data_IF_256576339715
#
_entry.id   IF_256576339715
#
_cell.length_a   1.000
_cell.length_b   1.000
_cell.length_c   1.000
_cell.angle_alpha   90.00
_cell.angle_beta   90.00
_cell.angle_gamma   90.00
#
_symmetry.space_group_name_H-M   'P 1'
#
loop_
_entity.id
_entity.type
_entity.pdbx_description
1 polymer ?
#
# COMPACT_ATOMS: atom_id res chain seq x y z
N UNK A 1 3.08 -29.43 -12.94
CA UNK A 1 3.81 -28.71 -11.79
C UNK A 1 3.58 -28.75 -10.36
N UNK A 2 2.90 -29.86 -9.26
CA UNK A 2 2.12 -29.68 -8.49
C UNK A 2 2.40 -28.72 -7.78
N UNK A 3 1.41 -28.06 -7.40
CA UNK A 3 0.73 -26.76 -6.53
C UNK A 3 1.27 -27.16 -5.34
N UNK A 4 2.37 -26.48 -4.09
CA UNK A 4 3.18 -27.20 -3.30
C UNK A 4 1.86 -27.22 -2.13
N UNK A 5 1.01 -28.16 -1.63
CA UNK A 5 0.14 -27.93 -0.35
C UNK A 5 -0.52 -26.88 0.24
N UNK A 6 -1.06 -25.98 -0.19
CA UNK A 6 -1.32 -25.19 0.51
C UNK A 6 -1.74 -25.36 1.90
N UNK A 7 -1.06 -26.01 2.58
CA UNK A 7 -1.57 -25.90 4.15
C UNK A 7 -1.78 -24.85 4.64
N UNK A 8 -2.77 -24.29 5.36
CA UNK A 8 -3.31 -22.97 5.54
C UNK A 8 -2.62 -22.40 6.39
N UNK A 9 -2.29 -21.06 6.37
CA UNK A 9 -1.28 -20.12 7.24
C UNK A 9 -1.69 -20.76 9.07
N UNK A 10 -2.81 -21.00 9.42
CA UNK A 10 -3.41 -21.86 10.56
C UNK A 10 -2.29 -23.24 10.92
N UNK A 11 -2.52 -24.17 10.03
CA UNK A 11 -2.18 -25.28 10.65
C UNK A 11 -0.12 -25.08 10.31
N UNK A 12 0.26 -24.61 9.55
CA UNK A 12 1.90 -23.80 9.72
C UNK A 12 1.70 -23.51 11.24
N UNK A 13 1.27 -22.42 11.66
CA UNK A 13 1.73 -21.44 13.15
C UNK A 13 1.51 -22.94 14.14
N UNK A 14 0.61 -23.44 13.30
CA UNK A 14 -0.05 -24.82 14.72
C UNK A 14 1.12 -25.95 15.09
N UNK A 15 2.14 -25.87 14.22
CA UNK A 15 2.94 -27.24 13.55
C UNK A 15 4.34 -27.01 14.30
N UNK A 16 4.48 -25.16 14.11
CA UNK A 16 5.64 -24.71 14.63
C UNK A 16 5.55 -24.54 16.38
N UNK A 17 7.01 -25.34 17.10
CA UNK A 17 6.65 -25.30 18.52
C UNK A 17 7.31 -24.17 18.91
N UNK A 18 6.00 -23.72 20.36
CA UNK A 18 5.79 -23.11 20.87
C UNK A 18 6.89 -21.67 21.37
N UNK A 19 8.23 -22.16 21.42
CA UNK A 19 9.35 -21.22 21.81
C UNK A 19 10.38 -21.28 20.73
N UNK A 20 10.53 -20.67 19.30
CA UNK A 20 11.54 -21.09 18.50
C UNK A 20 11.50 -19.31 17.95
N UNK A 21 12.69 -19.20 17.24
CA UNK A 21 12.66 -18.24 16.26
C UNK A 21 12.06 -18.28 14.78
N UNK A 22 11.47 -19.41 14.61
CA UNK A 22 10.82 -19.93 13.40
C UNK A 22 9.24 -19.48 13.65
N UNK A 23 8.97 -18.97 14.83
CA UNK A 23 7.34 -19.07 15.11
C UNK A 23 7.22 -17.20 15.09
N UNK A 24 8.09 -16.82 15.25
CA UNK A 24 8.20 -14.80 15.25
C UNK A 24 8.45 -15.18 13.66
N UNK A 25 9.14 -15.57 12.96
CA UNK A 25 9.39 -15.33 11.43
C UNK A 25 8.43 -15.78 10.58
N UNK A 26 8.07 -16.70 11.26
CA UNK A 26 6.26 -17.53 10.57
C UNK A 26 5.23 -15.85 10.47
N UNK A 27 4.66 -15.59 11.36
CA UNK A 27 4.38 -14.59 12.25
C UNK A 27 4.51 -13.73 11.44
N UNK A 28 5.77 -12.90 11.83
CA UNK A 28 5.99 -12.00 10.79
C UNK A 28 5.98 -11.99 9.23
N UNK A 29 6.46 -12.68 8.77
CA UNK A 29 5.87 -13.20 7.22
C UNK A 29 4.39 -13.43 6.89
N UNK A 30 3.66 -13.70 7.54
CA UNK A 30 2.27 -14.05 7.50
C UNK A 30 1.51 -12.56 7.53
N UNK A 31 2.08 -12.13 8.43
CA UNK A 31 1.65 -10.23 8.73
C UNK A 31 1.52 -9.42 8.09
N UNK A 32 3.49 -9.71 7.49
CA UNK A 32 4.40 -8.64 7.03
C UNK A 32 3.62 -7.80 5.89
N UNK A 33 2.97 -8.66 4.82
CA UNK A 33 1.98 -7.68 4.07
C UNK A 33 1.30 -6.78 4.54
N UNK A 34 0.66 -6.98 5.35
CA UNK A 34 -0.39 -6.15 6.41
C UNK A 34 -0.02 -4.49 7.15
N UNK A 35 1.63 -5.23 8.00
CA UNK A 35 1.97 -4.30 8.61
C UNK A 35 2.81 -3.33 7.38
N UNK A 36 3.48 -3.97 6.40
CA UNK A 36 4.18 -2.91 4.96
C UNK A 36 2.81 -1.75 4.88
N UNK A 37 1.92 -2.57 4.46
CA UNK A 37 0.35 -1.84 4.23
C UNK A 37 0.16 -0.64 5.06
N UNK A 38 -0.04 -0.95 5.91
CA UNK A 38 -0.08 0.02 7.42
C UNK A 38 0.37 1.25 7.45
N UNK A 39 1.88 0.61 7.17
CA UNK A 39 3.21 1.47 7.71
C UNK A 39 3.22 3.14 6.37
N UNK A 40 2.93 2.34 5.28
CA UNK A 40 2.77 3.11 3.49
C UNK A 40 2.54 4.20 3.79
N UNK A 41 1.60 4.68 4.79
CA UNK A 41 1.09 5.73 4.66
C UNK A 41 1.92 6.62 6.06
N UNK A 42 2.32 5.96 6.37
CA UNK A 42 3.21 6.49 7.80
C UNK A 42 4.32 7.51 7.56
N UNK A 43 4.76 8.01 6.32
CA UNK A 43 5.86 8.58 5.82
C UNK A 43 6.31 9.95 6.46
N UNK A 44 5.70 10.14 7.39
CA UNK A 44 6.07 11.50 8.60
C UNK A 44 6.91 11.05 9.71
N UNK A 45 6.91 9.69 10.23
CA UNK A 45 7.60 9.31 11.00
C UNK A 45 9.28 9.45 10.46
N UNK A 46 9.80 9.26 9.14
CA UNK A 46 10.75 9.81 8.58
C UNK A 46 11.19 11.33 9.51
N UNK A 47 10.03 12.13 9.46
CA UNK A 47 10.65 13.39 10.26
C UNK A 47 11.14 13.17 11.57
N UNK A 48 10.82 12.10 12.24
CA UNK A 48 11.13 11.64 13.70
C UNK A 48 12.43 10.90 13.57
N UNK A 49 12.15 10.09 13.15
CA UNK A 49 13.26 8.80 13.09
C UNK A 49 14.44 8.78 12.02
N UNK A 50 14.35 9.74 11.48
CA UNK A 50 14.89 9.87 10.26
C UNK A 50 15.11 8.62 8.61
N UNK A 51 13.81 7.79 9.00
CA UNK A 51 13.76 7.17 8.00
C UNK A 51 12.33 6.53 8.25
N UNK A 52 11.20 6.13 6.87
CA UNK A 52 10.36 6.27 7.17
C UNK A 52 10.06 4.80 7.72
N UNK A 53 8.96 4.52 8.67
CA UNK A 53 8.58 3.14 9.66
C UNK A 53 8.89 1.86 8.77
N UNK A 54 8.15 2.35 7.69
CA UNK A 54 7.79 1.45 6.45
C UNK A 54 9.32 0.44 6.42
N UNK A 55 10.16 1.30 6.17
CA UNK A 55 11.62 1.03 5.54
C UNK A 55 12.30 -0.07 6.95
N UNK A 56 11.90 -0.17 8.02
CA UNK A 56 11.94 -1.17 9.26
C UNK A 56 11.67 -2.03 8.93
N UNK A 57 10.40 -2.30 8.89
CA UNK A 57 9.27 -3.33 8.86
C UNK A 57 9.75 -3.93 7.81
N UNK A 58 9.72 -3.42 6.53
CA UNK A 58 10.49 -4.25 5.31
C UNK A 58 11.89 -5.00 5.29
N UNK A 59 12.51 -4.20 6.59
CA UNK A 59 13.95 -4.77 6.52
C UNK A 59 13.61 -6.25 7.79
N UNK A 60 13.01 -6.50 9.04
CA UNK A 60 12.31 -6.99 9.50
C UNK A 60 11.42 -8.05 8.88
N UNK A 61 10.96 -8.02 7.67
CA UNK A 61 9.86 -8.77 7.13
C UNK A 61 10.80 -9.83 6.31
N UNK A 62 11.90 -8.91 5.48
CA UNK A 62 12.67 -9.66 4.85
C UNK A 62 13.57 -10.38 5.47
N UNK A 63 14.32 -10.10 6.68
CA UNK A 63 15.11 -11.02 7.21
C UNK A 63 13.91 -12.33 7.97
N UNK A 64 12.89 -11.74 8.23
CA UNK A 64 12.03 -13.42 8.64
C UNK A 64 11.81 -14.08 7.62
N UNK A 65 11.50 -13.61 6.17
CA UNK A 65 11.58 -14.23 4.82
C UNK A 65 12.85 -14.96 4.47
N UNK A 66 13.90 -14.47 4.61
CA UNK A 66 15.15 -15.09 4.16
C UNK A 66 15.50 -16.00 5.67
N UNK A 67 15.04 -16.17 7.20
CA UNK A 67 15.68 -16.63 7.83
C UNK A 67 14.64 -18.07 7.45
N UNK A 68 13.74 -17.66 6.94
CA UNK A 68 12.87 -18.92 6.90
C UNK A 68 12.75 -19.98 5.43
N UNK A 69 13.95 -18.81 4.41
CA UNK A 69 14.01 -19.47 3.12
C UNK A 69 15.56 -20.54 3.66
N UNK A 70 16.34 -20.27 4.20
CA UNK A 70 17.51 -20.59 4.66
C UNK A 70 17.62 -21.50 6.16
N UNK A 71 16.17 -21.82 6.78
CA UNK A 71 16.09 -23.10 7.60
C UNK A 71 15.51 -23.77 6.55
N UNK A 72 14.72 -23.90 4.98
CA UNK A 72 14.40 -25.01 4.64
C UNK A 72 12.67 -24.84 4.79
N UNK A 73 11.94 -23.77 5.67
CA UNK A 73 10.63 -23.69 5.83
C UNK A 73 10.16 -23.18 4.64
N UNK A 74 10.56 -22.27 4.17
CA UNK A 74 9.89 -21.56 2.83
C UNK A 74 10.76 -22.03 1.56
N UNK A 75 10.06 -22.15 0.33
CA UNK A 75 10.76 -22.62 -0.76
C UNK A 75 10.26 -21.14 -1.70
N UNK A 76 11.64 -20.14 -2.37
CA UNK A 76 10.92 -18.81 -3.29
C UNK A 76 10.83 -19.17 -4.33
N UNK A 77 9.25 -18.79 -4.63
CA UNK A 77 9.33 -18.79 -5.77
C UNK A 77 9.55 -17.89 -6.75
N UNK A 78 10.02 -17.80 -7.94
CA UNK A 78 10.90 -16.70 -8.44
C UNK A 78 9.90 -17.01 -9.79
N UNK A 79 9.20 -16.01 -10.27
CA UNK A 79 8.98 -15.81 -11.43
C UNK A 79 9.53 -16.07 -12.89
N UNK A 80 9.08 -16.78 -13.85
CA UNK A 80 10.28 -17.53 -14.59
C UNK A 80 9.51 -16.65 -16.17
N UNK A 81 8.88 -15.84 -15.68
CA UNK A 81 8.04 -15.24 -17.60
C UNK A 81 9.47 -14.04 -18.20
N UNK A 82 8.56 -14.17 -19.52
CA UNK A 82 10.09 -13.44 -20.13
C UNK A 82 10.02 -11.61 -19.80
N UNK A 83 8.95 -11.22 -18.67
CA UNK A 83 8.60 -10.03 -18.29
C UNK A 83 9.83 -9.81 -17.33
N UNK A 84 10.25 -10.89 -16.44
CA UNK A 84 10.90 -11.05 -15.35
C UNK A 84 12.85 -10.64 -15.95
N UNK A 85 12.80 -11.68 -17.01
CA UNK A 85 14.19 -11.46 -17.88
C UNK A 85 14.52 -10.36 -18.41
N UNK A 86 13.43 -9.40 -18.98
CA UNK A 86 13.50 -7.89 -19.29
C UNK A 86 13.61 -7.10 -17.80
N UNK A 87 13.36 -7.54 -16.96
CA UNK A 87 13.68 -6.55 -15.62
C UNK A 87 14.95 -6.71 -15.34
N UNK A 88 15.55 -8.05 -15.38
CA UNK A 88 16.57 -8.18 -14.83
C UNK A 88 17.38 -7.89 -15.49
N UNK A 89 17.63 -7.93 -16.98
CA UNK A 89 17.97 -6.82 -18.00
C UNK A 89 18.35 -5.25 -17.60
N UNK A 90 16.92 -4.77 -17.67
CA UNK A 90 17.02 -3.84 -17.35
C UNK A 90 17.68 -3.35 -16.10
N UNK A 91 17.68 -3.79 -15.05
CA UNK A 91 18.66 -3.64 -14.05
C UNK A 91 20.13 -3.95 -13.84
N UNK A 92 20.38 -5.08 -14.76
CA UNK A 92 21.69 -5.10 -15.39
C UNK A 92 22.38 -3.65 -15.72
N UNK A 93 21.81 -3.42 -17.12
CA UNK A 93 22.27 -2.25 -17.52
C UNK A 93 22.22 -1.45 -16.74
N UNK A 94 21.16 -0.65 -15.89
CA UNK A 94 21.25 0.51 -14.82
C UNK A 94 22.31 -0.02 -14.42
N UNK A 95 23.05 -1.30 -13.79
CA UNK A 95 23.89 -1.27 -12.50
C UNK A 95 24.94 -0.83 -13.49
N UNK A 96 25.65 -1.57 -14.80
CA UNK A 96 26.68 -1.17 -15.62
C UNK A 96 26.67 0.80 -16.06
N UNK A 97 25.71 1.15 -16.33
CA UNK A 97 25.56 2.46 -16.70
C UNK A 97 26.24 3.19 -15.59
N UNK A 98 25.65 2.62 -14.29
CA UNK A 98 25.76 3.27 -12.70
C UNK A 98 27.34 3.41 -12.47
N UNK A 99 27.85 2.24 -12.53
CA UNK A 99 29.48 1.21 -12.40
C UNK A 99 30.15 2.26 -13.41
N UNK A 100 29.50 2.71 -14.27
CA UNK A 100 30.56 3.73 -14.98
C UNK A 100 30.86 5.28 -14.95
N UNK A 101 29.39 5.42 -14.86
CA UNK A 101 29.30 6.79 -14.29
C UNK A 101 29.65 7.04 -12.86
N UNK A 102 29.32 6.25 -11.77
CA UNK A 102 29.68 7.10 -10.78
C UNK A 102 29.19 8.54 -10.07
N UNK A 103 27.84 8.54 -10.65
CA UNK A 103 27.66 10.45 -10.41
C UNK A 103 27.33 10.25 -8.41
N UNK A 104 27.82 11.07 -7.79
CA UNK A 104 27.59 11.09 -6.28
C UNK A 104 26.50 10.92 -5.56
N UNK A 105 25.57 11.99 -6.71
CA UNK A 105 24.20 11.73 -6.24
C UNK A 105 23.14 10.77 -6.55
N UNK A 106 23.45 9.61 -7.49
CA UNK A 106 22.94 8.58 -7.95
C UNK A 106 22.76 7.92 -6.91
N UNK A 107 23.29 7.24 -5.61
CA UNK A 107 23.00 5.96 -5.53
C UNK A 107 21.95 5.71 -4.58
N UNK A 108 21.07 6.70 -4.46
CA UNK A 108 20.05 7.12 -4.09
C UNK A 108 18.66 5.62 -4.85
N UNK A 109 19.19 6.61 -6.14
CA UNK A 109 18.14 6.23 -7.60
C UNK A 109 18.61 4.50 -8.06
N UNK A 110 20.18 4.81 -8.09
CA UNK A 110 20.28 3.31 -8.01
C UNK A 110 19.83 1.88 -7.33
N UNK A 111 20.08 2.08 -5.86
CA UNK A 111 19.53 1.48 -4.97
C UNK A 111 18.20 0.87 -5.11
N UNK A 112 17.51 2.47 -5.41
CA UNK A 112 15.81 2.08 -5.82
C UNK A 112 15.83 0.96 -7.02
N UNK A 113 16.43 1.48 -7.80
CA UNK A 113 16.22 0.44 -8.93
C UNK A 113 16.86 -1.22 -8.29
N UNK A 114 17.87 -1.02 -7.87
CA UNK A 114 18.27 -2.90 -7.58
C UNK A 114 17.56 -3.38 -6.45
N UNK A 115 16.79 -2.38 -5.42
CA UNK A 115 15.91 -2.72 -4.41
C UNK A 115 14.20 -3.61 -4.67
N UNK A 116 14.06 -2.32 -5.94
CA UNK A 116 12.55 -2.83 -6.23
C UNK A 116 11.99 -4.21 -6.71
N UNK A 117 12.90 -4.51 -7.52
CA UNK A 117 13.03 -6.07 -7.67
C UNK A 117 12.99 -7.13 -6.54
N UNK A 118 13.81 -7.07 -5.35
CA UNK A 118 13.84 -7.50 -4.67
C UNK A 118 12.82 -7.18 -3.65
N UNK A 119 12.38 -6.11 -3.74
CA UNK A 119 10.87 -6.39 -3.12
C UNK A 119 9.85 -6.98 -3.55
N UNK A 120 9.44 -6.99 -4.60
CA UNK A 120 8.72 -7.63 -5.59
C UNK A 120 8.51 -8.85 -5.05
N UNK A 121 9.90 -9.25 -5.28
CA UNK A 121 10.09 -11.02 -4.86
C UNK A 121 9.22 -11.14 -3.94
N UNK A 122 10.26 -10.35 -2.09
CA UNK A 122 10.02 -10.36 -1.30
C UNK A 122 8.40 -10.90 -0.81
N UNK A 123 7.33 -9.57 -1.58
CA UNK A 123 5.67 -9.68 -1.46
C UNK A 123 5.58 -10.49 -2.32
N UNK A 124 5.68 -11.03 -3.00
CA UNK A 124 5.48 -12.36 -4.15
C UNK A 124 5.05 -13.22 -3.24
N UNK A 125 6.12 -13.32 -2.67
CA UNK A 125 6.74 -14.92 -1.75
C UNK A 125 5.80 -14.78 -0.05
N UNK A 126 5.27 -13.63 0.35
CA UNK A 126 4.78 -13.09 1.50
C UNK A 126 3.06 -13.70 1.52
N UNK A 127 2.74 -13.50 0.26
CA UNK A 127 0.90 -13.64 0.11
C UNK A 127 1.16 -15.17 -0.22
N UNK A 128 0.89 -16.47 0.80
CA UNK A 128 0.40 -17.44 0.12
C UNK A 128 -0.63 -17.94 -0.18
N UNK A 129 -1.69 -17.57 1.07
CA UNK A 129 -3.17 -17.96 0.89
C UNK A 129 -3.93 -16.44 0.47
N UNK A 130 -5.12 -16.97 0.36
CA UNK A 130 -6.36 -16.02 -0.44
C UNK A 130 -6.37 -14.83 1.04
N UNK A 131 -6.56 -15.48 2.66
CA UNK A 131 -6.48 -15.02 3.67
C UNK A 131 -5.41 -13.50 3.87
N UNK A 132 -4.21 -14.22 3.51
CA UNK A 132 -3.10 -12.94 3.66
C UNK A 132 -3.68 -12.05 2.41
N UNK A 133 -3.78 -12.09 1.52
CA UNK A 133 -4.12 -10.87 0.67
C UNK A 133 -5.35 -10.41 1.10
N UNK A 134 -6.88 -10.74 1.78
CA UNK A 134 -7.47 -10.46 2.11
C UNK A 134 -7.18 -9.05 3.62
N UNK A 135 -6.15 -9.70 4.31
CA UNK A 135 -5.52 -9.21 5.62
C UNK A 135 -4.67 -7.33 4.89
N UNK A 136 -3.94 -8.19 3.69
CA UNK A 136 -3.46 -6.70 3.39
C UNK A 136 -4.31 -5.69 2.96
N UNK A 137 -5.32 -5.89 2.44
CA UNK A 137 -6.48 -5.18 1.42
C UNK A 137 -7.64 -4.58 2.41
N UNK A 138 -7.58 -5.30 3.65
CA UNK A 138 -8.04 -4.78 4.95
C UNK A 138 -7.48 -3.70 5.51
N UNK A 139 -6.30 -4.21 5.83
CA UNK A 139 -4.70 -2.89 6.06
C UNK A 139 -5.15 -1.72 5.38
N UNK A 140 -5.19 -1.79 3.74
CA UNK A 140 -4.89 -0.61 3.09
C UNK A 140 -6.32 0.01 3.11
N UNK A 141 -7.28 -0.18 3.28
CA UNK A 141 -8.52 0.12 4.14
C UNK A 141 -8.49 0.99 5.24
N UNK A 142 -7.85 0.58 6.38
CA UNK A 142 -7.57 0.99 7.29
C UNK A 142 -6.22 1.91 7.33
N UNK A 143 -5.52 1.90 6.85
CA UNK A 143 -4.56 2.79 5.77
C UNK A 143 -5.12 4.01 5.90
N UNK A 144 -5.92 3.80 4.70
CA UNK A 144 -6.66 4.98 4.18
C UNK A 144 -7.58 5.98 4.84
N UNK A 145 -8.42 4.96 5.64
CA UNK A 145 -9.03 5.48 6.45
C UNK A 145 -8.42 6.20 7.66
N UNK A 146 -7.59 5.54 8.35
CA UNK A 146 -6.35 6.71 9.23
C UNK A 146 -5.88 7.66 8.42
N UNK A 147 -5.48 7.98 7.48
CA UNK A 147 -4.87 8.47 6.41
C UNK A 147 -5.98 9.75 6.46
N UNK A 148 -7.04 9.45 6.41
CA UNK A 148 -8.54 10.61 5.59
C UNK A 148 -9.03 11.10 7.27
N UNK A 149 -8.67 10.77 8.47
CA UNK A 149 -9.18 10.87 9.96
C UNK A 149 -7.86 11.85 9.99
N UNK A 150 -7.00 11.34 9.55
CA UNK A 150 -5.71 12.32 10.52
C UNK A 150 -5.65 13.58 9.35
N UNK A 151 -6.45 13.68 8.21
CA UNK A 151 -6.14 14.87 7.22
C UNK A 151 -7.03 15.79 7.82
N UNK A 152 -8.07 15.05 7.91
CA UNK A 152 -9.16 15.87 8.29
C UNK A 152 -9.39 16.89 9.86
N UNK A 153 -8.73 15.86 11.07
CA UNK A 153 -8.30 16.33 11.61
C UNK A 153 -7.34 17.94 11.68
N UNK A 154 -5.44 17.46 10.89
CA UNK A 154 -5.23 18.33 10.85
C UNK A 154 -5.74 19.67 9.96
N UNK A 155 -6.67 19.63 9.53
CA UNK A 155 -7.33 20.80 8.35
C UNK A 155 -8.21 21.31 9.23
N UNK A 156 -9.22 21.11 10.29
CA UNK A 156 -9.66 21.42 11.44
C UNK A 156 -8.83 22.08 12.72
N UNK A 157 -7.72 21.89 12.86
CA UNK A 157 -6.80 22.43 13.77
C UNK A 157 -5.52 23.24 13.20
N UNK A 158 -6.21 23.51 12.12
CA UNK A 158 -4.81 24.23 10.83
C UNK A 158 -3.53 24.01 11.68
N UNK A 159 -3.61 22.28 11.79
CA UNK A 159 -1.47 21.86 11.50
C UNK A 159 -1.26 21.17 10.43
N UNK A 160 -0.03 21.23 10.62
CA UNK A 160 0.95 20.96 9.43
C UNK A 160 1.98 20.01 10.14
N UNK A 161 1.90 18.95 9.29
CA UNK A 161 3.12 17.71 9.61
C UNK A 161 4.15 18.12 9.15
N UNK A 162 4.45 19.06 7.36
CA UNK A 162 5.48 19.39 6.71
C UNK A 162 5.06 19.97 6.97
N UNK A 163 6.55 21.06 7.58
CA UNK A 163 6.90 22.39 6.24
C UNK A 163 6.04 23.01 5.64
N UNK A 164 4.78 23.86 5.16
CA UNK A 164 4.20 24.08 4.15
C UNK A 164 5.16 24.74 3.47
N UNK A 165 5.01 24.21 1.95
CA UNK A 165 5.73 24.83 1.09
C UNK A 165 4.89 26.71 0.85
N UNK A 166 5.67 27.39 0.68
CA UNK A 166 5.16 28.83 0.73
C UNK A 166 4.38 28.81 -0.90
N UNK A 167 4.40 28.28 -1.74
CA UNK A 167 4.22 28.58 -3.22
C UNK A 167 2.87 27.51 -2.85
N UNK A 168 2.31 26.90 -1.87
CA UNK A 168 1.10 26.03 -1.83
C UNK A 168 0.78 25.94 -0.99
N UNK A 169 0.81 26.83 0.48
CA UNK A 169 0.66 27.03 1.78
C UNK A 169 -0.40 26.54 2.01
N UNK A 170 -1.81 26.42 1.18
CA UNK A 170 -2.65 25.91 1.61
C UNK A 170 -3.35 25.00 1.18
N UNK A 171 -2.27 24.29 0.49
CA UNK A 171 -2.27 22.23 0.50
C UNK A 171 -2.08 21.32 1.64
N UNK A 172 -3.43 20.14 1.60
CA UNK A 172 -3.14 19.35 3.29
C UNK A 172 -2.06 18.25 2.59
N UNK A 173 -1.35 18.40 3.21
CA UNK A 173 0.24 16.99 3.11
C UNK A 173 -0.15 16.37 4.73
N UNK A 174 -0.84 15.65 4.43
CA UNK A 174 -1.21 15.13 5.89
C UNK A 174 -0.15 14.45 6.14
N UNK A 175 0.15 12.72 5.28
CA UNK A 175 1.05 11.75 5.91
C UNK A 175 2.01 12.15 4.42
N UNK A 176 1.78 12.30 3.89
CA UNK A 176 2.73 12.35 2.31
C UNK A 176 3.27 13.54 2.11
N UNK A 177 4.31 13.81 1.90
CA UNK A 177 5.27 15.50 1.85
C UNK A 177 4.54 15.99 0.57
N UNK A 178 3.90 15.15 0.04
CA UNK A 178 3.40 16.14 -1.56
C UNK A 178 1.81 16.03 -1.28
N UNK A 179 0.83 16.54 -1.79
CA UNK A 179 -0.24 16.24 -1.89
C UNK A 179 -1.33 15.76 -2.71
N UNK A 180 -0.47 15.60 -3.82
CA UNK A 180 -0.96 14.81 -4.76
C UNK A 180 -0.73 12.97 -4.81
N UNK A 181 0.01 13.00 -4.07
CA UNK A 181 0.67 11.43 -3.52
C UNK A 181 -0.72 11.40 -2.97
N UNK A 182 -0.95 12.28 -1.59
CA UNK A 182 -1.73 11.79 -0.33
C UNK A 182 -3.04 11.60 -1.70
N UNK A 183 -3.59 12.66 -2.01
CA UNK A 183 -4.54 12.22 -3.55
C UNK A 183 -4.87 11.09 -4.30
N UNK A 184 -3.90 10.40 -4.16
CA UNK A 184 -3.74 9.47 -5.25
C UNK A 184 -3.82 8.35 -4.49
N UNK A 185 -3.23 8.38 -2.97
CA UNK A 185 -3.30 7.59 -2.49
C UNK A 185 -4.87 6.88 -1.84
N UNK A 186 -6.01 7.74 -1.62
CA UNK A 186 -6.89 8.19 -1.11
C UNK A 186 -7.60 7.71 -2.71
N UNK A 187 -7.42 8.01 -3.74
CA UNK A 187 -8.25 7.53 -4.66
C UNK A 187 -8.35 6.02 -5.01
N UNK A 188 -7.21 5.60 -4.67
CA UNK A 188 -6.67 4.30 -4.56
C UNK A 188 -7.30 3.62 -4.02
N UNK A 189 -7.35 3.67 -2.46
CA UNK A 189 -8.49 3.03 -1.32
C UNK A 189 -9.55 3.09 -1.75
N UNK A 190 -10.60 4.53 -2.09
CA UNK A 190 -11.95 4.32 -2.74
C UNK A 190 -12.06 3.31 -3.48
N UNK A 191 -11.24 3.26 -4.62
CA UNK A 191 -11.35 2.21 -5.62
C UNK A 191 -11.64 1.11 -5.28
N UNK A 192 -10.25 0.54 -4.62
CA UNK A 192 -10.22 -0.80 -3.60
C UNK A 192 -11.58 -0.91 -2.32
N UNK A 193 -12.05 -0.01 -1.57
CA UNK A 193 -13.30 0.48 -1.56
C UNK A 193 -14.46 -0.20 -1.82
N UNK A 194 -14.76 0.04 -3.03
CA UNK A 194 -15.64 -0.04 -4.05
C UNK A 194 -15.59 -1.77 -4.65
N UNK A 195 -14.33 -2.29 -4.93
CA UNK A 195 -14.36 -3.55 -5.09
C UNK A 195 -14.51 -4.73 -4.09
N UNK A 196 -13.68 -4.26 -2.79
CA UNK A 196 -13.81 -5.51 -1.92
C UNK A 196 -15.56 -5.62 -1.47
N UNK A 197 -16.30 -4.13 -1.32
CA UNK A 197 -17.35 -4.17 -1.01
C UNK A 197 -18.16 -5.24 -1.89
N UNK A 198 -18.32 -4.82 -2.78
CA UNK A 198 -18.98 -5.99 -4.42
C UNK A 198 -18.68 -7.47 -4.16
N UNK A 199 -17.26 -7.69 -4.16
CA UNK A 199 -16.77 -8.95 -3.49
C UNK A 199 -17.53 -10.07 -2.37
N UNK A 200 -17.44 -8.85 -1.12
CA UNK A 200 -18.04 -9.14 0.21
C UNK A 200 -16.46 -9.31 0.78
N UNK A 201 -15.51 -9.13 0.17
CA UNK A 201 -13.81 -10.10 0.89
C UNK A 201 -13.47 -8.80 2.12
N UNK A 202 -14.08 -7.76 2.18
CA UNK A 202 -14.10 -7.20 3.16
C UNK A 202 -15.33 -6.69 4.32
N UNK A 203 -15.31 -6.25 5.45
CA UNK A 203 -16.48 -6.03 6.05
C UNK A 203 -16.93 -4.65 5.71
N UNK A 204 -18.99 -4.64 5.47
CA UNK A 204 -19.19 -3.68 4.66
C UNK A 204 -18.72 -1.83 5.11
N UNK A 205 -18.72 -2.25 6.71
CA UNK A 205 -18.90 -0.89 7.19
C UNK A 205 -17.17 0.13 6.84
N UNK A 206 -16.20 -1.42 7.35
CA UNK A 206 -15.06 -0.31 6.58
C UNK A 206 -14.87 -0.02 5.28
N UNK A 207 -15.45 -0.67 4.16
CA UNK A 207 -15.33 -0.22 2.81
C UNK A 207 -16.14 1.64 2.36
N UNK A 208 -17.79 1.11 3.18
CA UNK A 208 -18.31 2.34 3.35
C UNK A 208 -17.65 3.47 4.13
N UNK A 209 -17.33 3.54 5.68
CA UNK A 209 -16.19 4.27 6.44
C UNK A 209 -14.66 4.50 5.58
N UNK A 210 -14.48 3.80 5.06
CA UNK A 210 -13.12 4.07 4.56
C UNK A 210 -13.33 5.22 3.27
N UNK A 211 -14.12 4.32 2.24
CA UNK A 211 -14.39 4.96 0.56
C UNK A 211 -15.31 6.66 0.97
N UNK A 212 -15.71 6.47 2.21
CA UNK A 212 -16.66 7.82 2.68
C UNK A 212 -15.65 9.57 3.03
N UNK A 213 -14.65 8.41 4.05
CA UNK A 213 -13.46 9.55 4.24
C UNK A 213 -12.78 10.03 3.24
N UNK A 214 -12.31 9.12 2.16
CA UNK A 214 -11.35 9.23 1.27
C UNK A 214 -12.17 10.71 0.66
N UNK A 215 -13.49 10.40 0.37
CA UNK A 215 -14.61 10.75 -0.67
C UNK A 215 -14.81 12.70 -0.06
N UNK A 216 -14.27 12.88 1.21
CA UNK A 216 -14.45 13.50 1.99
C UNK A 216 -13.16 14.70 1.83
N UNK A 217 -11.95 13.84 2.08
CA UNK A 217 -10.66 14.51 1.99
C UNK A 217 -9.68 14.68 1.03
N UNK A 218 -10.01 13.93 -0.35
CA UNK A 218 -9.72 14.05 -1.28
C UNK A 218 -9.80 15.91 -1.81
N UNK A 219 -11.02 16.12 -2.20
CA UNK A 219 -10.81 17.65 -2.06
C UNK A 219 -10.11 18.58 -1.24
N UNK A 220 -9.71 18.33 0.03
CA UNK A 220 -8.99 18.73 0.75
C UNK A 220 -7.83 18.80 0.46
N UNK A 221 -7.20 18.06 -0.34
CA UNK A 221 -5.61 18.26 -1.19
C UNK A 221 -5.53 19.45 -2.12
N UNK A 222 -6.46 19.53 -2.55
CA UNK A 222 -6.15 20.71 -3.30
C UNK A 222 -5.43 20.11 -4.93
N UNK A 223 -5.44 18.48 -5.17
CA UNK A 223 -4.82 18.92 -5.93
C UNK A 223 -5.93 18.05 -7.60
N UNK A 224 -5.77 18.77 -8.55
CA UNK A 224 -6.49 19.31 -9.65
C UNK A 224 -6.70 17.35 -10.09
N UNK A 225 -5.30 17.20 -10.06
CA UNK A 225 -5.06 15.63 -10.69
C UNK A 225 -5.90 14.49 -9.77
N UNK A 226 -5.83 14.85 -8.71
CA UNK A 226 -6.46 14.01 -7.42
C UNK A 226 -7.77 13.78 -7.68
N UNK A 227 -8.49 15.07 -7.64
CA UNK A 227 -10.18 15.55 -8.29
C UNK A 227 -10.62 14.22 -9.44
N UNK A 228 -9.48 14.52 -10.45
CA UNK A 228 -10.24 13.81 -11.86
C UNK A 228 -9.59 12.31 -11.20
N UNK A 229 -8.41 11.93 -10.65
CA UNK A 229 -8.20 10.73 -10.79
C UNK A 229 -9.38 10.26 -9.89
N UNK A 230 -9.59 10.77 -8.41
CA UNK A 230 -11.05 10.13 -7.91
C UNK A 230 -12.56 9.68 -8.91
N UNK A 231 -12.78 10.41 -9.67
CA UNK A 231 -14.13 10.27 -10.62
C UNK A 231 -13.77 9.21 -11.03
N UNK A 232 -12.50 9.17 -11.90
CA UNK A 232 -12.06 8.71 -13.03
C UNK A 232 -11.86 6.88 -12.32
N UNK A 233 -10.98 6.70 -11.04
CA UNK A 233 -10.81 5.55 -10.54
C UNK A 233 -12.16 4.85 -10.03
N UNK A 234 -13.16 5.67 -9.14
CA UNK A 234 -14.51 5.21 -9.15
C UNK A 234 -15.26 4.56 -10.10
N UNK A 235 -15.41 5.23 -11.07
CA UNK A 235 -15.97 4.79 -12.18
C UNK A 235 -15.40 3.61 -12.82
N UNK A 236 -14.04 3.32 -12.73
CA UNK A 236 -13.52 2.24 -13.52
C UNK A 236 -13.64 0.99 -12.68
N UNK A 237 -13.56 1.30 -10.94
CA UNK A 237 -13.42 0.51 -10.35
C UNK A 237 -14.76 -0.41 -10.25
N UNK A 238 -15.95 0.71 -10.17
CA UNK A 238 -17.54 0.17 -10.49
C UNK A 238 -17.67 -0.70 -11.85
N UNK A 239 -17.00 -0.21 -13.00
CA UNK A 239 -16.86 -1.07 -14.00
C UNK A 239 -16.68 -2.40 -14.02
N UNK A 240 -15.18 -2.32 -13.51
CA UNK A 240 -14.49 -3.72 -13.34
C UNK A 240 -15.08 -4.73 -12.18
N UNK A 241 -15.90 -4.28 -11.31
CA UNK A 241 -16.04 -5.00 -9.81
C UNK A 241 -17.23 -6.34 -10.42
N UNK A 242 -17.06 -7.61 -9.96
CA UNK A 242 -17.47 -8.60 -10.57
C UNK A 242 -19.15 -8.08 -10.00
N UNK A 243 -19.41 -8.12 -9.10
CA UNK A 243 -20.94 -7.74 -8.86
C UNK A 243 -21.60 -6.07 -9.03
N UNK A 244 -22.06 -5.79 -10.15
CA UNK A 244 -22.19 -4.35 -10.60
C UNK A 244 -23.32 -3.48 -9.52
N UNK A 245 -23.98 -4.70 -9.59
CA UNK A 245 -25.77 -3.46 -8.56
C UNK A 245 -24.96 -3.03 -7.34
N UNK A 246 -24.09 -3.88 -6.55
CA UNK A 246 -23.41 -3.06 -5.63
C UNK A 246 -21.95 -2.20 -5.79
N UNK A 247 -21.29 -2.55 -6.29
CA UNK A 247 -20.22 -1.38 -7.23
C UNK A 247 -20.69 -0.47 -7.23
N UNK A 248 -21.83 -0.37 -8.22
CA UNK A 248 -22.99 1.00 -8.46
C UNK A 248 -22.88 1.95 -7.70
N UNK A 249 -24.00 1.01 -6.42
CA UNK A 249 -24.63 1.53 -5.64
C UNK A 249 -23.78 2.16 -4.62
N UNK A 250 -22.14 1.54 -3.90
CA UNK A 250 -21.47 2.51 -3.38
C UNK A 250 -20.53 2.99 -3.95
N UNK A 251 -20.11 3.05 -5.34
CA UNK A 251 -20.03 3.68 -6.21
C UNK A 251 -20.84 5.53 -6.45
N UNK A 252 -21.97 5.29 -6.39
CA UNK A 252 -23.01 6.74 -6.55
C UNK A 252 -22.86 7.39 -5.20
N UNK A 253 -22.89 6.39 -4.38
CA UNK A 253 -22.38 7.17 -2.65
C UNK A 253 -21.63 7.84 -2.65
N UNK A 254 -20.16 7.61 -3.26
CA UNK A 254 -19.22 8.37 -2.51
C UNK A 254 -19.05 9.24 -3.74
N UNK A 255 -19.28 9.07 -4.73
CA UNK A 255 -19.79 10.26 -5.82
C UNK A 255 -20.58 11.41 -5.67
N UNK A 256 -21.69 11.11 -4.70
CA UNK A 256 -22.48 11.42 -4.01
C UNK A 256 -21.45 12.38 -2.99
N UNK A 257 -21.03 11.65 -1.85
CA UNK A 257 -20.00 12.53 -1.14
C UNK A 257 -19.06 13.48 -1.22
N UNK A 258 -18.17 12.96 -2.46
CA UNK A 258 -17.31 13.85 -2.97
C UNK A 258 -18.06 15.16 -3.60
N UNK A 259 -18.96 14.78 -4.23
CA UNK A 259 -19.55 16.07 -4.74
C UNK A 259 -20.04 17.04 -3.63
N UNK A 260 -20.62 16.90 -3.36
CA UNK A 260 -21.34 17.45 -1.77
C UNK A 260 -19.92 18.07 -1.14
N UNK A 261 -19.00 17.14 -0.83
CA UNK A 261 -17.48 18.14 -0.08
C UNK A 261 -16.91 18.72 -0.66
N UNK A 262 -17.19 18.39 -2.08
CA UNK A 262 -16.34 20.06 -2.80
C UNK A 262 -16.95 20.89 -3.10
N UNK A 263 -18.60 21.22 -2.58
CA UNK A 263 -19.65 22.02 -2.62
C UNK A 263 -18.99 22.58 -1.34
N UNK A 264 -19.32 21.96 -0.77
CA UNK A 264 -19.25 22.63 0.78
C UNK A 264 -17.59 23.70 1.02
N UNK A 265 -16.60 22.51 0.40
CA UNK A 265 -15.05 23.25 0.46
C UNK A 265 -14.67 24.27 -0.55
N UNK A 266 -15.17 24.76 -1.23
CA UNK A 266 -14.80 25.61 -2.58
C UNK A 266 -13.44 26.17 -2.85
#
# INVERSE_FOLDING_TARGET
>A
MALPSLTGTRERLAAVPRWQPARAAELMAAYGPALIVLTLPLEFTAKYMGQPLVRWIMVLVGAALAYLVFTGRRRLAIPRQASVVWLGAFVAVSTVSWVVTRSPSSYKAFADVALYPIFGVMVMNLMLDERDHRRAWNAFLVSGLGVAVLGFALNLAHLHIWTPNPIVATRLNITFADPNITARFLTLVAAAAIVLFARRSAPAWLCGAAGAACAVVVPLTWSRSGLALFIMSVVFAAAVAAERRRSIALALALLFVFAFSTVVNP
#
